data_IF_666819352394
#
_entry.id   IF_666819352394
#
_cell.length_a   1.000
_cell.length_b   1.000
_cell.length_c   1.000
_cell.angle_alpha   90.00
_cell.angle_beta   90.00
_cell.angle_gamma   90.00
#
_symmetry.space_group_name_H-M   'P 1'
#
loop_
_entity.id
_entity.type
_entity.pdbx_description
1 polymer ?
#
# COMPACT_ATOMS: atom_id res chain seq x y z
N UNK A 1 -7.59 6.72 0.05
CA UNK A 1 -6.24 7.64 0.56
C UNK A 1 -4.71 7.07 -0.42
N UNK A 2 -5.09 6.75 -1.77
CA UNK A 2 -4.33 6.46 -2.35
C UNK A 2 -2.98 6.19 -2.05
N UNK A 3 -2.17 5.32 -1.04
CA UNK A 3 -1.11 5.17 -0.27
C UNK A 3 0.20 4.07 -1.63
N UNK A 4 -1.24 3.37 -2.28
CA UNK A 4 -0.98 1.65 -3.16
C UNK A 4 -0.11 2.59 -4.51
N UNK A 5 1.55 2.28 -4.92
CA UNK A 5 1.80 3.20 -6.00
C UNK A 5 1.34 2.10 -6.99
N UNK A 6 2.34 0.74 -6.65
CA UNK A 6 1.75 -0.26 -7.66
C UNK A 6 1.86 -1.52 -6.73
N UNK A 7 1.05 -2.25 -7.89
CA UNK A 7 0.69 -4.10 -7.37
C UNK A 7 1.57 -4.61 -8.56
N UNK A 8 2.43 -5.65 -8.56
CA UNK A 8 2.80 -6.51 -9.23
C UNK A 8 2.52 -7.83 -9.15
N UNK A 9 2.25 -9.19 -10.26
CA UNK A 9 1.83 -10.06 -9.39
C UNK A 9 3.05 -11.11 -10.33
N UNK A 10 3.83 -11.90 -10.25
CA UNK A 10 4.51 -12.44 -11.34
C UNK A 10 3.66 -14.14 -11.23
N UNK A 11 4.42 -14.88 -12.20
CA UNK A 11 4.15 -16.07 -13.12
C UNK A 11 4.29 -16.68 -11.61
N UNK A 12 5.04 -16.72 -10.57
CA UNK A 12 5.59 -17.78 -9.75
C UNK A 12 4.48 -17.72 -8.45
N UNK A 13 3.88 -16.54 -8.31
CA UNK A 13 3.02 -16.24 -7.54
C UNK A 13 3.29 -15.08 -6.40
N UNK A 14 4.42 -14.63 -6.56
CA UNK A 14 5.37 -13.23 -5.81
C UNK A 14 4.17 -12.17 -6.27
N UNK A 15 3.84 -11.72 -4.85
CA UNK A 15 3.12 -10.15 -5.40
C UNK A 15 4.34 -8.99 -4.51
N UNK A 16 4.17 -8.13 -5.50
CA UNK A 16 5.66 -6.80 -5.24
C UNK A 16 4.33 -5.81 -4.81
N UNK A 17 4.39 -4.68 -4.05
CA UNK A 17 3.71 -4.41 -3.52
C UNK A 17 4.67 -3.00 -3.05
N UNK A 18 4.63 -1.50 -3.60
CA UNK A 18 4.92 -0.55 -3.28
C UNK A 18 4.14 0.49 -2.78
N UNK A 19 4.48 1.09 -1.57
CA UNK A 19 3.45 1.87 -1.06
C UNK A 19 4.60 2.94 -0.26
N UNK A 20 3.30 4.10 -0.34
CA UNK A 20 4.13 5.40 -0.42
C UNK A 20 3.91 5.97 1.10
N UNK A 21 4.84 5.71 2.38
CA UNK A 21 4.95 6.43 3.51
C UNK A 21 5.58 7.21 3.76
N UNK A 22 5.05 8.32 3.81
CA UNK A 22 5.59 9.53 4.45
C UNK A 22 6.30 9.61 5.43
N UNK A 23 6.39 8.56 6.39
CA UNK A 23 6.84 8.69 7.79
C UNK A 23 8.17 7.68 7.72
N UNK A 24 9.08 7.94 7.66
CA UNK A 24 10.37 7.24 7.87
C UNK A 24 10.29 7.08 9.55
N UNK A 25 10.46 5.43 9.86
CA UNK A 25 10.66 5.26 10.82
C UNK A 25 9.50 5.09 11.99
N UNK A 26 8.09 5.26 11.26
CA UNK A 26 6.41 5.15 11.71
C UNK A 26 6.43 3.69 12.82
N UNK A 27 6.57 3.59 13.61
CA UNK A 27 6.03 2.20 14.69
C UNK A 27 5.04 1.04 13.88
N UNK A 28 4.49 1.84 12.95
CA UNK A 28 2.99 0.89 12.33
C UNK A 28 3.50 0.24 10.98
N UNK A 29 4.46 0.74 10.96
CA UNK A 29 4.87 -0.11 9.56
C UNK A 29 5.10 -1.22 9.45
N UNK A 30 5.56 -1.65 10.34
CA UNK A 30 6.04 -3.23 10.51
C UNK A 30 4.40 -3.78 10.67
N UNK A 31 3.00 -3.23 11.14
CA UNK A 31 1.98 -3.88 11.57
C UNK A 31 1.31 -3.65 10.19
N UNK A 32 1.34 -2.54 9.33
CA UNK A 32 1.19 -2.24 8.46
C UNK A 32 1.37 -3.01 7.01
N UNK A 33 2.64 -3.20 7.02
CA UNK A 33 2.73 -4.42 6.08
C UNK A 33 2.88 -6.09 6.62
N UNK A 34 2.37 -6.29 7.52
CA UNK A 34 1.77 -7.51 8.12
C UNK A 34 0.47 -7.28 7.66
N UNK A 35 -0.65 -6.17 7.75
CA UNK A 35 -1.85 -6.73 7.37
C UNK A 35 -2.03 -6.67 5.98
N UNK A 36 -1.25 -5.71 5.05
CA UNK A 36 -0.87 -6.01 3.69
C UNK A 36 -0.95 -7.15 2.93
N UNK A 37 0.01 -8.04 3.76
CA UNK A 37 0.69 -9.47 3.61
C UNK A 37 -0.50 -10.21 4.02
N UNK A 38 -1.41 -10.20 4.98
CA UNK A 38 -2.22 -10.95 5.10
C UNK A 38 -3.70 -10.86 4.44
N UNK A 39 -4.06 -9.85 4.19
CA UNK A 39 -4.97 -9.44 3.31
C UNK A 39 -4.69 -10.13 2.10
N UNK A 40 -3.68 -9.79 1.23
CA UNK A 40 -2.92 -10.36 -0.26
C UNK A 40 -2.95 -11.54 -0.23
N UNK A 41 -2.32 -12.96 0.89
CA UNK A 41 -2.52 -14.02 1.01
C UNK A 41 -3.90 -14.98 1.42
N UNK A 42 -4.86 -13.76 1.21
CA UNK A 42 -6.36 -14.65 1.04
C UNK A 42 -6.44 -14.62 -0.45
N UNK A 43 -5.51 -13.90 -1.58
CA UNK A 43 -5.76 -14.52 -2.99
C UNK A 43 -5.18 -15.40 -3.27
N UNK A 44 -5.92 -17.22 -3.94
CA UNK A 44 -4.81 -17.73 -3.99
C UNK A 44 -4.31 -18.57 -4.49
N UNK A 45 -3.91 -17.37 -5.88
CA UNK A 45 -3.22 -17.37 -6.72
C UNK A 45 -1.39 -16.37 -6.37
N UNK A 46 -1.64 -16.06 -5.02
CA UNK A 46 -0.81 -15.33 -4.22
C UNK A 46 0.49 -16.38 -3.27
N UNK A 47 1.56 -17.15 -3.47
CA UNK A 47 2.44 -17.75 -3.23
C UNK A 47 2.86 -16.97 -1.58
N UNK A 48 3.87 -15.57 -2.15
CA UNK A 48 4.70 -14.90 -1.51
C UNK A 48 3.62 -13.34 -1.99
N UNK A 49 4.20 -12.29 -0.83
CA UNK A 49 4.32 -11.06 -0.77
C UNK A 49 5.66 -10.62 0.08
N UNK A 50 6.01 -9.63 -0.80
CA UNK A 50 6.66 -8.11 -0.70
C UNK A 50 6.44 -7.11 -0.21
N UNK A 51 6.53 -6.66 0.79
CA UNK A 51 5.83 -4.85 0.67
C UNK A 51 7.23 -4.20 1.08
N UNK A 52 7.19 -3.27 0.24
CA UNK A 52 8.10 -1.60 -0.35
C UNK A 52 7.62 -0.68 0.19
N UNK A 53 7.98 -0.04 1.24
CA UNK A 53 8.13 1.45 1.95
C UNK A 53 9.02 2.86 0.70
N UNK A 54 8.60 3.24 -0.50
CA UNK A 54 8.61 4.13 -0.99
C UNK A 54 8.62 5.41 -0.49
N UNK A 55 9.92 6.09 -0.58
CA UNK A 55 9.78 7.80 -0.34
C UNK A 55 9.39 8.64 -1.83
N UNK A 56 9.50 8.47 -2.53
CA UNK A 56 9.02 9.01 -3.68
C UNK A 56 8.67 8.44 -4.74
N UNK A 57 8.01 9.01 -5.59
CA UNK A 57 7.07 10.53 -5.38
C UNK A 57 6.44 10.42 -3.73
N UNK A 58 6.73 11.67 -3.38
CA UNK A 58 5.84 12.29 -2.02
C UNK A 58 4.34 12.08 -2.21
N UNK A 59 3.54 11.50 -1.48
CA UNK A 59 2.00 11.18 -1.43
C UNK A 59 1.39 12.36 -1.74
N UNK A 60 0.23 13.01 -2.16
CA UNK A 60 -0.29 14.43 -2.36
C UNK A 60 -1.91 14.24 -2.13
N UNK A 61 -2.31 14.93 -1.31
CA UNK A 61 -4.01 14.94 -1.21
C UNK A 61 -4.85 14.62 -2.91
N UNK A 62 -4.19 15.08 -4.03
CA UNK A 62 -4.57 14.99 -4.95
C UNK A 62 -4.87 13.61 -5.28
N UNK A 63 -4.15 12.59 -5.06
CA UNK A 63 -4.38 11.11 -4.80
C UNK A 63 -5.45 10.27 -4.10
N UNK A 64 -6.13 11.54 -3.13
CA UNK A 64 -7.45 10.94 -2.82
C UNK A 64 -8.42 10.54 -3.65
N UNK A 65 -9.50 9.63 -3.72
CA UNK A 65 -10.47 9.41 -4.15
C UNK A 65 -11.74 10.41 -3.62
N UNK A 66 -12.38 10.92 -4.60
CA UNK A 66 -13.65 11.59 -4.29
C UNK A 66 -14.37 11.50 -3.12
N UNK A 67 -14.59 10.29 -2.67
CA UNK A 67 -14.74 9.76 -1.50
C UNK A 67 -14.51 10.26 -0.59
N UNK A 68 -12.93 9.64 -0.17
CA UNK A 68 -12.01 9.63 0.76
C UNK A 68 -11.66 11.18 0.82
N UNK A 69 -12.02 12.29 -0.08
CA UNK A 69 -11.60 13.54 0.16
C UNK A 69 -13.32 14.09 1.16
N UNK A 70 -14.15 13.34 0.73
CA UNK A 70 -15.14 13.71 1.57
C UNK A 70 -15.81 13.51 2.81
N UNK A 71 -15.32 11.75 3.09
CA UNK A 71 -15.20 11.48 4.61
C UNK A 71 -14.24 12.00 5.13
N UNK A 72 -13.24 12.70 4.83
CA UNK A 72 -12.38 13.16 5.77
C UNK A 72 -12.40 15.31 6.00
N UNK A 73 -13.44 15.30 4.98
CA UNK A 73 -13.78 17.00 5.30
C UNK A 73 -12.65 17.71 4.40
N UNK A 74 -11.90 17.20 3.48
CA UNK A 74 -10.54 17.35 2.93
C UNK A 74 -11.36 17.94 1.26
N UNK A 75 -12.10 19.09 1.10
CA UNK A 75 -12.07 20.03 0.09
C UNK A 75 -10.73 20.00 -0.60
#
# INVERSE_FOLDING_TARGET
>A
MGFVETIDLDENGICLIELILEILGCPITGQLARMVKDAVMKVPEVKNVDVEFITHPRWTRDRMSTAAKLTLGVS
#
